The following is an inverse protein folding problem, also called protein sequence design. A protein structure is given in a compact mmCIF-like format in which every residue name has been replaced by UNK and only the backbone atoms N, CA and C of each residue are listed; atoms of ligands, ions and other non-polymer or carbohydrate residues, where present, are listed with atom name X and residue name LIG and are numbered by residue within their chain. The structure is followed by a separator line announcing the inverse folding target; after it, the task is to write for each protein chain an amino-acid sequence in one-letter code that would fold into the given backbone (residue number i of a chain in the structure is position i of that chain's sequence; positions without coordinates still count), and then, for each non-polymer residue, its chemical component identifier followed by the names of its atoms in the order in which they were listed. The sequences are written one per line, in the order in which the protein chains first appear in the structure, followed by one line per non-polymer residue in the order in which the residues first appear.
data_IF_436784170573
#
_entry.id   IF_436784170573
#
_cell.length_a   1.000
_cell.length_b   1.000
_cell.length_c   1.000
_cell.angle_alpha   90.00
_cell.angle_beta   90.00
_cell.angle_gamma   90.00
#
_symmetry.space_group_name_H-M   'P 1'
#
loop_
_entity.id
_entity.type
_entity.pdbx_description
1 polymer ?
#
# COMPACT_ATOMS: atom_id res chain seq x y z
N UNK A 1 11.80 19.67 -5.10
CA UNK A 1 11.07 19.53 -6.60
C UNK A 1 11.45 18.15 -6.50
N UNK A 2 11.43 17.37 -6.69
CA UNK A 2 11.73 15.56 -6.62
C UNK A 2 10.51 14.79 -7.76
N UNK A 3 11.18 14.74 -8.61
CA UNK A 3 9.70 14.09 -9.88
C UNK A 3 10.56 12.50 -9.82
N UNK A 4 9.86 11.62 -9.05
CA UNK A 4 9.42 10.21 -9.00
C UNK A 4 9.39 10.14 -10.89
N UNK A 5 10.12 9.64 -11.45
CA UNK A 5 9.79 9.40 -12.91
C UNK A 5 10.30 8.04 -12.84
N UNK A 6 9.21 7.26 -12.50
CA UNK A 6 9.59 5.71 -12.45
C UNK A 6 9.24 5.47 -14.51
N UNK A 7 10.44 4.94 -15.09
CA UNK A 7 10.86 4.67 -16.28
C UNK A 7 9.58 4.12 -16.58
N UNK A 8 8.14 4.49 -17.34
CA UNK A 8 7.01 3.74 -17.75
C UNK A 8 7.09 3.34 -18.57
N UNK A 9 6.96 2.27 -18.70
CA UNK A 9 6.56 1.13 -19.62
C UNK A 9 5.46 0.32 -19.45
N UNK A 10 4.47 1.17 -20.44
CA UNK A 10 2.86 0.62 -20.15
C UNK A 10 2.27 0.22 -18.58
N UNK A 11 1.64 1.31 -18.08
CA UNK A 11 0.73 1.78 -17.10
C UNK A 11 -0.66 1.13 -17.64
N UNK A 12 -1.42 0.14 -17.09
CA UNK A 12 -2.59 -0.31 -17.65
C UNK A 12 -4.11 0.33 -17.06
N UNK A 13 -4.09 -0.27 -14.42
CA UNK A 13 -4.78 0.27 -14.24
C UNK A 13 -3.82 0.07 -13.03
N UNK A 14 -3.91 1.00 -11.96
CA UNK A 14 -3.76 1.54 -10.99
C UNK A 14 -4.73 1.60 -9.74
N UNK A 15 -4.28 1.29 -8.62
CA UNK A 15 -4.79 0.85 -7.11
C UNK A 15 -4.42 1.07 -6.13
N UNK A 16 -5.13 2.27 -5.11
CA UNK A 16 -4.69 2.61 -3.97
C UNK A 16 -5.24 1.94 -3.04
N UNK A 17 -4.50 0.93 -2.23
CA UNK A 17 -4.89 0.48 -0.80
C UNK A 17 -4.62 0.80 0.09
N UNK A 18 -5.95 0.86 1.17
CA UNK A 18 -5.85 2.05 2.61
C UNK A 18 -6.04 0.41 3.52
N UNK A 19 -4.78 0.43 4.59
CA UNK A 19 -5.10 -0.67 5.40
C UNK A 19 -6.16 -0.12 6.56
N UNK A 20 -7.64 -0.50 6.00
CA UNK A 20 -8.50 -0.25 7.11
C UNK A 20 -8.59 -1.66 8.65
N UNK A 21 -7.45 -1.12 9.26
CA UNK A 21 -7.51 -1.78 10.56
C UNK A 21 -8.69 -2.02 11.44
N UNK A 22 -9.30 -3.07 11.45
CA UNK A 22 -10.41 -3.50 12.55
C UNK A 22 -10.30 -3.20 13.89
N UNK A 23 -9.15 -3.49 14.40
CA UNK A 23 -8.53 -2.91 15.24
C UNK A 23 -9.20 -1.73 16.63
N UNK A 24 -9.22 -0.59 15.49
CA UNK A 24 -9.92 0.52 16.35
C UNK A 24 -11.47 0.48 16.19
N UNK A 25 -12.39 -0.42 15.95
CA UNK A 25 -13.39 -0.82 16.15
C UNK A 25 -14.11 -1.71 17.53
N UNK A 26 -12.76 -2.60 17.61
CA UNK A 26 -12.99 -3.31 19.07
C UNK A 26 -12.98 -2.66 20.27
N UNK A 27 -12.15 -1.39 20.54
CA UNK A 27 -12.01 -0.90 21.86
C UNK A 27 -13.65 0.52 21.46
N UNK A 28 -14.33 0.50 21.45
CA UNK A 28 -15.77 1.02 21.89
C UNK A 28 -17.03 0.39 21.98
N UNK A 29 -16.72 -0.76 22.69
CA UNK A 29 -17.52 -1.78 22.79
C UNK A 29 -17.75 -2.52 24.22
N UNK A 30 -16.81 -1.73 25.64
CA UNK A 30 -17.41 -2.23 26.77
C UNK A 30 -17.48 -1.09 27.64
N UNK A 31 -18.62 -0.65 28.00
CA UNK A 31 -19.06 0.04 29.21
C UNK A 31 -20.62 0.41 29.20
N UNK A 32 -20.93 -0.61 29.63
CA UNK A 32 -22.50 -0.78 30.34
C UNK A 32 -23.12 0.44 31.10
N UNK A 33 -24.26 0.74 30.42
CA UNK A 33 -25.50 1.39 30.93
C UNK A 33 -26.82 1.84 30.69
N UNK A 34 -27.88 1.11 31.04
CA UNK A 34 -29.14 1.27 30.82
C UNK A 34 -29.73 2.45 29.27
N UNK A 35 -30.48 1.64 28.80
CA UNK A 35 -32.13 2.56 27.67
C UNK A 35 -32.47 3.39 28.35
N UNK A 36 -32.56 4.50 28.32
CA UNK A 36 -34.45 5.12 27.92
C UNK A 36 -34.95 5.18 26.82
N UNK A 37 -36.25 5.30 26.48
CA UNK A 37 -37.02 5.82 25.36
C UNK A 37 -36.62 6.28 24.19
N UNK A 38 -36.66 6.30 22.78
CA UNK A 38 -36.71 7.02 21.64
C UNK A 38 -37.60 7.71 21.50
N UNK A 39 -37.02 8.75 21.65
CA UNK A 39 -38.16 10.11 20.56
C UNK A 39 -36.96 11.13 19.73
N UNK A 40 -37.63 10.81 18.18
CA UNK A 40 -37.57 11.05 16.67
C UNK A 40 -37.24 12.72 16.85
N UNK A 41 -35.75 13.10 16.48
CA UNK A 41 -35.73 14.33 15.67
C UNK A 41 -34.29 13.84 14.97
N UNK A 42 -34.65 14.23 13.69
CA UNK A 42 -33.16 14.21 12.90
C UNK A 42 -32.05 14.98 13.30
N UNK A 43 -30.81 14.50 12.95
CA UNK A 43 -29.67 15.17 12.89
C UNK A 43 -28.84 14.69 12.09
N UNK A 44 -28.49 15.22 10.82
CA UNK A 44 -27.54 15.17 9.87
C UNK A 44 -26.55 14.61 10.17
N UNK A 45 -25.96 13.04 9.85
CA UNK A 45 -25.16 12.64 10.25
C UNK A 45 -23.56 12.95 9.50
N UNK A 46 -23.02 13.56 10.91
CA UNK A 46 -21.55 14.08 10.78
C UNK A 46 -20.81 13.10 9.43
N UNK A 47 -20.63 13.36 8.73
CA UNK A 47 -19.67 13.04 8.12
C UNK A 47 -18.31 12.76 8.55
N UNK A 48 -17.77 11.62 9.48
CA UNK A 48 -16.71 11.29 9.98
C UNK A 48 -15.78 11.78 9.34
N UNK A 49 -14.97 12.66 9.24
CA UNK A 49 -13.66 12.72 8.60
C UNK A 49 -12.84 11.54 9.01
N UNK A 50 -12.75 10.53 8.70
CA UNK A 50 -12.10 9.34 8.46
C UNK A 50 -10.70 10.47 8.60
N UNK A 51 -9.84 10.18 9.75
CA UNK A 51 -8.39 10.38 9.84
C UNK A 51 -7.91 9.26 9.38
N UNK A 52 -6.93 9.30 8.45
CA UNK A 52 -6.18 8.62 7.94
C UNK A 52 -5.32 8.28 8.76
N UNK A 53 -5.01 6.82 9.58
CA UNK A 53 -3.79 6.50 10.33
C UNK A 53 -3.15 5.19 10.06
N UNK A 54 -3.31 4.82 8.63
CA UNK A 54 -2.85 3.86 8.57
C UNK A 54 -1.99 3.53 6.83
N UNK A 55 -1.24 2.52 6.82
CA UNK A 55 -0.15 1.92 5.83
C UNK A 55 -0.96 2.15 4.47
N UNK A 56 -0.20 2.86 3.34
CA UNK A 56 -0.91 2.93 2.37
C UNK A 56 -0.11 1.94 1.28
N UNK A 57 -1.05 1.51 0.18
CA UNK A 57 0.16 1.21 -0.99
C UNK A 57 -1.03 1.54 -2.17
N UNK A 58 -0.10 1.84 -3.26
CA UNK A 58 -0.52 2.05 -4.49
C UNK A 58 -0.15 1.20 -5.29
N UNK A 59 -0.51 -0.02 -5.59
CA UNK A 59 -0.66 -0.92 -6.69
C UNK A 59 -0.57 -0.64 -8.39
N UNK A 60 -0.41 -0.80 -8.83
CA UNK A 60 -0.20 -0.80 -10.59
C UNK A 60 0.08 -1.97 -10.95
N UNK A 61 -0.69 -2.24 -12.34
CA UNK A 61 -0.43 -3.29 -12.90
C UNK A 61 0.59 -3.43 -14.10
N UNK A 62 2.15 -3.77 -14.10
CA UNK A 62 2.82 -3.16 -15.14
C UNK A 62 3.20 -4.31 -15.85
N UNK A 63 3.41 -4.15 -16.90
CA UNK A 63 4.07 -5.16 -18.39
C UNK A 63 5.60 -5.18 -17.53
N UNK A 64 6.50 -4.35 -17.49
CA UNK A 64 7.05 -4.43 -16.58
C UNK A 64 7.69 -3.08 -15.46
N UNK A 65 8.60 -3.50 -14.88
CA UNK A 65 9.27 -2.27 -13.86
C UNK A 65 10.36 -2.38 -13.63
N UNK A 66 11.15 -1.37 -13.34
CA UNK A 66 12.36 -1.11 -12.71
C UNK A 66 12.62 0.37 -12.04
N UNK A 67 14.08 0.11 -11.16
CA UNK A 67 14.80 1.12 -10.27
C UNK A 67 16.05 1.55 -10.72
N UNK A 68 15.94 2.36 -10.99
CA UNK A 68 17.31 3.27 -10.97
C UNK A 68 17.86 4.30 -10.04
N UNK A 69 19.21 3.58 -9.91
CA UNK A 69 19.79 4.75 -9.02
C UNK A 69 21.30 5.44 -9.51
N UNK A 70 21.61 6.46 -9.53
CA UNK A 70 22.45 7.26 -9.97
C UNK A 70 22.87 6.61 -11.79
N UNK A 71 21.51 6.07 -12.10
CA UNK A 71 21.53 6.10 -13.85
C UNK A 71 21.95 4.37 -13.89
N UNK A 72 21.74 3.56 -12.58
CA UNK A 72 22.00 2.31 -12.80
C UNK A 72 20.91 1.51 -12.51
N UNK A 73 20.32 0.88 -12.92
CA UNK A 73 19.48 -0.37 -12.57
C UNK A 73 19.80 -1.19 -11.97
N UNK A 74 18.86 -0.97 -10.25
CA UNK A 74 19.45 -1.73 -9.32
C UNK A 74 18.49 -2.83 -8.87
N UNK A 75 16.77 -2.94 -9.73
CA UNK A 75 16.20 -3.77 -9.67
C UNK A 75 14.71 -3.60 -10.54
N UNK A 76 14.56 -5.02 -11.19
CA UNK A 76 13.60 -5.08 -12.30
C UNK A 76 12.89 -6.27 -12.25
N UNK A 77 11.98 -5.78 -13.05
CA UNK A 77 11.04 -7.27 -13.37
C UNK A 77 10.05 -6.79 -14.54
N UNK A 78 9.62 -8.40 -14.72
CA UNK A 78 8.75 -8.46 -15.89
C UNK A 78 7.10 -7.95 -15.59
N UNK A 79 6.58 -8.63 -16.16
CA UNK A 79 4.85 -9.16 -15.87
C UNK A 79 4.54 -8.92 -14.31
N UNK A 80 4.06 -8.45 -13.80
CA UNK A 80 3.67 -7.73 -12.54
C UNK A 80 3.13 -6.92 -11.80
N UNK A 81 2.94 -6.47 -10.74
CA UNK A 81 2.64 -5.92 -9.83
C UNK A 81 3.88 -4.69 -9.33
N UNK A 82 4.19 -2.87 -9.67
CA UNK A 82 4.75 -2.03 -8.95
C UNK A 82 3.86 -1.66 -7.69
N UNK A 83 4.28 -1.41 -6.27
CA UNK A 83 4.02 -1.61 -4.98
C UNK A 83 4.51 -0.47 -4.22
N UNK A 84 4.06 1.20 -4.27
CA UNK A 84 4.40 1.89 -3.84
C UNK A 84 3.87 1.53 -2.28
N UNK A 85 4.76 1.81 -1.15
CA UNK A 85 4.54 1.40 0.48
C UNK A 85 4.52 2.38 0.83
N UNK A 86 3.48 3.58 1.38
CA UNK A 86 3.49 4.27 2.94
C UNK A 86 3.62 3.55 3.95
N UNK A 87 4.56 3.58 4.92
CA UNK A 87 3.92 3.53 6.29
C UNK A 87 4.00 4.85 7.25
N UNK A 88 2.74 4.82 7.79
CA UNK A 88 2.39 5.83 9.08
C UNK A 88 3.12 5.51 10.38
N UNK A 89 3.23 6.36 11.18
CA UNK A 89 3.79 6.25 12.26
C UNK A 89 3.40 5.53 13.05
N UNK A 90 2.32 5.12 13.40
CA UNK A 90 1.29 4.26 14.07
C UNK A 90 1.11 2.85 13.16
N UNK A 91 1.54 2.69 12.73
CA UNK A 91 1.30 0.97 11.62
C UNK A 91 2.06 0.71 12.41
N UNK A 92 1.68 -1.00 12.61
CA UNK A 92 1.87 -2.24 13.00
C UNK A 92 1.85 -3.32 12.20
N UNK A 93 2.85 -4.63 12.88
CA UNK A 93 3.42 -5.82 12.01
C UNK A 93 1.42 -5.79 11.29
N UNK A 94 0.28 -5.73 12.21
CA UNK A 94 -1.11 -6.60 11.47
C UNK A 94 -1.41 -5.68 10.07
N UNK A 95 -0.93 -4.20 10.05
CA UNK A 95 -1.01 -3.38 9.21
C UNK A 95 -0.35 -3.98 7.73
N UNK A 96 1.19 -4.58 7.79
CA UNK A 96 1.84 -5.06 7.00
C UNK A 96 1.71 -6.54 6.69
N UNK A 97 0.34 -7.49 7.91
CA UNK A 97 0.32 -8.84 7.40
C UNK A 97 -1.45 -8.31 5.67
N UNK A 98 -1.89 -7.13 6.78
CA UNK A 98 -2.83 -7.00 6.08
C UNK A 98 -2.27 -6.23 4.31
N UNK A 99 -1.51 -5.58 4.37
CA UNK A 99 -0.85 -5.11 2.72
C UNK A 99 -0.42 -6.39 2.02
N UNK A 100 0.28 -7.37 2.83
CA UNK A 100 0.76 -8.27 1.97
C UNK A 100 -0.18 -9.56 1.73
N UNK A 101 -1.09 -9.63 2.17
CA UNK A 101 -2.38 -10.77 1.93
C UNK A 101 -3.03 -9.80 0.74
N UNK A 102 -3.41 -8.49 0.55
CA UNK A 102 -4.26 -7.85 -0.13
C UNK A 102 -3.25 -7.59 -1.71
N UNK A 103 -2.03 -7.59 -1.53
CA UNK A 103 -0.93 -7.49 -2.69
C UNK A 103 -1.20 -8.90 -3.69
N UNK A 104 -1.31 -9.64 -2.95
CA UNK A 104 -0.70 -11.22 -3.38
C UNK A 104 -1.80 -11.80 -3.80
N UNK A 105 -3.69 -11.82 -3.62
CA UNK A 105 -4.27 -12.35 -3.37
C UNK A 105 -5.28 -11.12 -4.46
N UNK A 106 -4.90 -9.93 -4.42
CA UNK A 106 -5.61 -9.00 -5.66
C UNK A 106 -5.83 -9.65 -7.18
N UNK A 107 -7.51 -9.66 -7.71
CA UNK A 107 -7.42 -10.12 -8.89
C UNK A 107 -7.23 -9.17 -10.00
N UNK A 108 -5.74 -8.86 -10.20
CA UNK A 108 -5.85 -7.70 -11.04
C UNK A 108 -5.57 -8.29 -12.37
N UNK A 109 -5.21 -9.30 -12.76
CA UNK A 109 -4.95 -9.68 -13.86
C UNK A 109 -5.92 -10.61 -14.88
N UNK A 110 -6.26 -11.06 -16.05
CA UNK A 110 -7.39 -11.18 -16.77
C UNK A 110 -6.98 -12.55 -17.19
N UNK A 111 -8.28 -13.63 -17.03
CA UNK A 111 -8.19 -15.29 -16.98
C UNK A 111 -8.26 -15.65 -18.96
N UNK A 112 -7.10 -15.79 -19.33
CA UNK A 112 -7.32 -15.84 -21.29
C UNK A 112 -7.96 -16.85 -21.31
N UNK A 113 -8.54 -18.08 -20.02
CA UNK A 113 -9.48 -19.22 -20.74
C UNK A 113 -11.25 -19.02 -20.25
N UNK A 114 -10.95 -17.75 -19.58
CA UNK A 114 -12.86 -17.70 -19.07
C UNK A 114 -12.81 -15.68 -19.90
N UNK A 115 -11.86 -15.27 -20.38
CA UNK A 115 -12.35 -13.71 -21.17
C UNK A 115 -12.29 -12.63 -19.84
N UNK A 116 -12.84 -13.09 -18.91
CA UNK A 116 -12.62 -11.73 -17.53
C UNK A 116 -11.66 -11.33 -17.08
N UNK A 117 -11.55 -9.99 -17.22
CA UNK A 117 -10.80 -9.08 -16.81
C UNK A 117 -9.99 -8.49 -15.42
N UNK A 118 -10.82 -9.38 -14.79
CA UNK A 118 -10.81 -8.83 -13.28
C UNK A 118 -10.67 -10.49 -12.55
N UNK A 119 -9.91 -10.95 -12.67
CA UNK A 119 -10.03 -12.35 -12.11
C UNK A 119 -9.11 -13.37 -11.35
N UNK A 120 -7.34 -13.29 -12.09
CA UNK A 120 -6.26 -13.73 -11.75
C UNK A 120 -5.15 -12.59 -10.87
N UNK A 121 -4.71 -13.53 -9.56
CA UNK A 121 -3.55 -12.73 -8.73
C UNK A 121 -2.73 -12.80 -9.44
N UNK A 122 -1.28 -12.60 -8.87
CA UNK A 122 0.18 -12.06 -9.23
C UNK A 122 0.60 -13.60 -8.66
N UNK A 123 0.30 -14.37 -8.14
CA UNK A 123 0.70 -15.65 -7.45
C UNK A 123 0.11 -16.73 -8.59
N UNK A 124 -1.13 -16.75 -8.94
CA UNK A 124 -1.70 -17.51 -9.90
C UNK A 124 -1.06 -17.41 -11.54
N UNK A 125 -0.50 -16.28 -11.95
CA UNK A 125 0.19 -15.56 -12.93
C UNK A 125 1.49 -15.85 -12.98
N UNK A 126 2.21 -16.42 -12.07
CA UNK A 126 3.34 -16.17 -11.75
C UNK A 126 4.38 -15.16 -12.19
N UNK A 127 4.01 -14.38 -11.51
CA UNK A 127 4.08 -12.99 -12.19
C UNK A 127 5.46 -12.30 -11.16
N UNK A 128 5.62 -11.37 -11.05
CA UNK A 128 6.71 -10.79 -9.89
C UNK A 128 6.32 -9.60 -9.27
N UNK A 129 6.29 -9.25 -8.28
CA UNK A 129 6.17 -7.92 -7.60
C UNK A 129 7.41 -6.92 -7.10
N UNK A 130 7.53 -5.97 -7.19
CA UNK A 130 8.13 -4.59 -7.05
C UNK A 130 7.81 -4.05 -5.99
N UNK A 131 8.19 -4.03 -4.89
CA UNK A 131 8.16 -3.14 -3.58
C UNK A 131 9.02 -1.95 -3.83
N UNK A 132 8.10 -0.57 -3.61
CA UNK A 132 9.04 0.51 -3.43
C UNK A 132 8.44 1.52 -2.02
N UNK A 133 9.20 1.78 -1.26
CA UNK A 133 9.01 2.85 -0.11
C UNK A 133 8.79 4.07 -0.70
N UNK A 134 7.39 4.38 0.09
CA UNK A 134 7.17 5.81 -0.34
C UNK A 134 6.62 6.51 -0.05
N UNK A 135 6.88 7.37 1.12
CA UNK A 135 6.32 7.89 2.39
C UNK A 135 5.89 9.33 2.07
N UNK A 136 5.82 9.95 0.50
CA UNK A 136 5.15 10.77 0.27
C UNK A 136 3.48 10.87 -0.18
N UNK A 137 3.38 9.40 0.19
CA UNK A 137 1.93 8.87 0.14
C UNK A 137 0.88 9.77 0.69
N UNK A 138 1.98 10.26 1.94
CA UNK A 138 1.41 11.02 3.70
C UNK A 138 0.98 12.30 3.17
N UNK A 139 1.52 12.94 1.69
CA UNK A 139 1.59 14.21 1.54
C UNK A 139 0.26 14.78 2.24
N UNK A 140 0.61 15.51 3.17
CA UNK A 140 -0.74 16.81 3.42
C UNK A 140 -0.51 18.18 2.59
N UNK A 141 -1.27 18.59 2.18
CA UNK A 141 -0.83 20.26 1.75
C UNK A 141 -1.21 20.67 3.14
N UNK A 142 -0.34 21.90 3.38
CA UNK A 142 -0.12 23.56 4.20
C UNK A 142 0.28 24.45 3.11
N UNK A 143 -1.22 24.68 2.70
CA UNK A 143 -1.12 25.78 1.37
C UNK A 143 -0.98 24.99 0.63
N UNK A 144 0.13 25.31 0.05
CA UNK A 144 0.87 24.71 -1.35
C UNK A 144 2.49 23.91 -1.39
N UNK A 145 2.45 23.60 0.35
CA UNK A 145 4.13 22.29 0.90
C UNK A 145 3.57 21.59 1.14
N UNK A 146 3.96 20.23 0.34
CA UNK A 146 3.77 19.21 0.92
C UNK A 146 4.14 19.28 2.19
N UNK A 147 3.03 18.32 3.71
CA UNK A 147 4.29 18.06 4.81
C UNK A 147 3.75 16.80 4.49
N UNK A 148 4.74 15.57 5.83
CA UNK A 148 5.13 14.40 5.67
C UNK A 148 4.75 13.97 6.94
N UNK A 149 4.80 15.06 8.17
CA UNK A 149 4.71 14.50 9.39
C UNK A 149 4.17 13.57 9.99
N UNK A 150 2.93 12.62 9.02
CA UNK A 150 2.64 11.44 9.93
C UNK A 150 3.19 10.47 9.14
N UNK A 151 4.16 10.41 8.47
CA UNK A 151 4.72 9.27 8.07
C UNK A 151 5.87 8.72 8.81
N UNK A 152 5.63 7.51 9.06
CA UNK A 152 6.76 6.63 9.82
C UNK A 152 8.29 7.67 9.50
N UNK A 153 9.25 7.96 10.83
CA UNK A 153 10.94 7.83 10.76
C UNK A 153 11.58 7.26 10.15
N UNK A 154 12.15 8.11 9.18
CA UNK A 154 13.35 6.96 8.37
C UNK A 154 13.76 5.62 9.34
N UNK A 155 14.31 6.04 10.57
CA UNK A 155 14.78 5.00 11.31
C UNK A 155 14.38 4.13 11.84
N UNK A 156 12.38 4.35 12.11
CA UNK A 156 11.86 3.24 12.16
C UNK A 156 11.24 2.43 10.83
N UNK A 157 11.02 3.30 9.97
CA UNK A 157 10.85 3.32 8.38
C UNK A 157 11.63 1.62 7.85
N UNK A 158 12.46 1.71 7.61
CA UNK A 158 13.95 1.42 7.33
C UNK A 158 13.89 -0.06 7.60
N UNK A 159 13.80 -0.85 9.08
CA UNK A 159 13.26 -2.17 9.67
C UNK A 159 12.24 -2.41 9.08
N UNK A 160 10.97 -1.77 9.39
CA UNK A 160 9.84 -2.06 9.34
C UNK A 160 9.33 -2.22 7.59
N UNK A 161 9.71 -1.69 6.77
CA UNK A 161 9.56 -1.58 5.37
C UNK A 161 10.53 -3.37 5.08
N UNK A 162 11.45 -3.37 5.78
CA UNK A 162 12.67 -4.83 5.67
C UNK A 162 11.76 -6.09 6.10
N UNK A 163 11.18 -5.64 7.21
CA UNK A 163 10.37 -6.89 7.47
C UNK A 163 8.95 -6.90 6.32
N UNK A 164 8.47 -5.93 5.79
CA UNK A 164 7.50 -6.38 5.22
C UNK A 164 7.41 -7.28 3.95
N UNK A 165 8.75 -6.34 3.29
CA UNK A 165 9.17 -7.36 1.94
C UNK A 165 9.67 -8.90 2.49
N UNK A 166 10.31 -9.00 3.45
CA UNK A 166 10.67 -10.32 4.08
C UNK A 166 9.27 -11.34 4.19
N UNK A 167 8.55 -10.36 4.48
CA UNK A 167 6.68 -11.00 4.93
C UNK A 167 5.94 -11.18 3.32
N UNK A 168 6.41 -10.74 2.34
CA UNK A 168 5.81 -11.17 1.27
C UNK A 168 6.73 -12.34 0.27
N UNK A 169 8.13 -12.23 0.71
CA UNK A 169 8.92 -13.07 -0.22
C UNK A 169 8.89 -14.63 0.33
N UNK A 170 8.04 -14.86 1.54
CA UNK A 170 7.83 -15.48 2.56
C UNK A 170 6.50 -15.91 2.50
N UNK A 171 5.64 -15.08 1.99
CA UNK A 171 4.24 -15.20 1.27
C UNK A 171 4.19 -16.05 0.19
N UNK A 172 5.29 -16.30 -0.48
CA UNK A 172 5.08 -15.80 -2.19
C UNK A 172 6.03 -16.65 -2.35
N UNK A 173 7.28 -16.27 -3.02
CA UNK A 173 8.47 -16.73 -3.58
C UNK A 173 9.89 -15.69 -3.67
N UNK A 174 10.87 -16.32 -2.69
CA UNK A 174 12.18 -15.01 -2.88
C UNK A 174 12.31 -14.50 -3.79
N UNK A 175 12.23 -15.31 -5.22
CA UNK A 175 12.46 -14.71 -6.36
C UNK A 175 12.02 -13.75 -7.19
N UNK A 176 10.90 -14.02 -6.88
CA UNK A 176 9.85 -13.24 -7.84
C UNK A 176 9.10 -11.97 -7.58
N UNK A 177 10.04 -11.59 -5.60
CA UNK A 177 9.62 -10.13 -5.34
C UNK A 177 10.75 -9.47 -5.00
N UNK A 178 11.11 -8.48 -5.72
CA UNK A 178 12.27 -7.58 -5.61
C UNK A 178 11.57 -6.29 -4.63
N UNK A 179 12.93 -5.43 -4.47
CA UNK A 179 12.77 -4.00 -4.05
C UNK A 179 13.74 -3.23 -4.21
N UNK A 180 13.28 -1.75 -4.28
CA UNK A 180 14.10 -0.50 -4.20
C UNK A 180 15.09 -0.32 -3.27
N UNK A 181 16.03 0.61 -3.27
CA UNK A 181 17.11 1.05 -2.74
C UNK A 181 16.17 2.26 -1.80
N UNK A 182 15.99 1.65 -0.47
CA UNK A 182 15.54 2.39 0.18
C UNK A 182 16.06 3.91 0.80
N UNK A 183 15.46 4.85 0.71
CA UNK A 183 16.22 6.25 1.05
C UNK A 183 16.55 7.00 0.02
N UNK A 184 17.16 6.01 -1.26
CA UNK A 184 17.52 6.45 -2.72
C UNK A 184 16.66 7.45 -3.23
N UNK A 185 17.49 8.24 -3.97
CA UNK A 185 16.38 9.06 -4.84
C UNK A 185 16.80 7.99 -6.13
N UNK A 186 14.86 7.24 -6.78
CA UNK A 186 15.00 6.28 -7.45
C UNK A 186 14.02 6.86 -8.48
N UNK A 187 14.64 6.55 -9.88
CA UNK A 187 14.23 6.33 -11.15
C UNK A 187 13.46 5.33 -11.43
#
# INVERSE_FOLDING_TARGET
MSSINIGIMQFQHQITLHCESKQHQIFARHSATVRPKRTNRGSFGGRRKQTIKSMRAVVQRVASASVEVEGRTVSAIGPGLLVLVGLHETDVEADAEYICRKVLNMRLFPNEKTGKTWDQNVMQKSYEVLLVSQFTLYGVLKGNKPDFHVAMPPEAAKPFYASLVEKIQKAYRVDAVKDGVFGAKMK
#
